data_IF_845239871548
#
_entry.id   IF_845239871548
#
_cell.length_a   1.000
_cell.length_b   1.000
_cell.length_c   1.000
_cell.angle_alpha   90.00
_cell.angle_beta   90.00
_cell.angle_gamma   90.00
#
_symmetry.space_group_name_H-M   'P 1'
#
loop_
_entity.id
_entity.type
_entity.pdbx_description
1 polymer ?
#
# COMPACT_ATOMS: atom_id res chain seq x y z
N UNK A 1 15.52 11.40 7.15
CA UNK A 1 14.36 9.70 6.71
C UNK A 1 13.13 10.10 7.76
N UNK A 2 12.40 10.25 6.31
CA UNK A 2 11.14 10.34 6.73
C UNK A 2 10.64 9.12 7.58
N UNK A 3 9.76 9.15 8.61
CA UNK A 3 8.60 7.94 9.05
C UNK A 3 8.46 7.23 8.66
N UNK A 4 7.96 7.16 7.05
CA UNK A 4 7.27 5.99 6.16
C UNK A 4 8.90 5.11 5.87
N UNK A 5 10.70 5.29 5.50
CA UNK A 5 11.39 5.10 5.25
C UNK A 5 11.92 4.26 6.68
N UNK A 6 11.52 4.39 7.91
CA UNK A 6 11.99 3.96 8.85
C UNK A 6 10.71 2.64 8.82
N UNK A 7 9.46 2.78 8.76
CA UNK A 7 8.67 1.55 8.60
C UNK A 7 8.80 0.96 7.94
N UNK A 8 9.36 1.13 6.52
CA UNK A 8 9.74 0.11 5.54
C UNK A 8 10.90 -0.65 6.21
N UNK A 9 11.61 -0.05 6.28
CA UNK A 9 13.40 -1.04 7.15
C UNK A 9 12.64 -1.59 7.96
N UNK A 10 11.66 -2.02 9.06
CA UNK A 10 10.91 -2.49 10.19
C UNK A 10 10.49 -3.24 9.70
N UNK A 11 9.75 -3.04 8.49
CA UNK A 11 9.21 -4.53 7.88
C UNK A 11 9.80 -5.26 7.06
N UNK A 12 10.98 -4.97 6.15
CA UNK A 12 11.86 -5.51 5.70
C UNK A 12 12.45 -6.71 6.85
N UNK A 13 12.89 -5.91 7.71
CA UNK A 13 13.68 -6.99 8.50
C UNK A 13 12.65 -7.79 9.37
N UNK A 14 11.32 -7.66 9.63
CA UNK A 14 9.91 -8.52 10.29
C UNK A 14 9.50 -9.80 9.41
N UNK A 15 9.64 -8.97 7.83
CA UNK A 15 8.98 -10.44 6.74
C UNK A 15 10.04 -10.68 6.36
N UNK A 16 11.14 -10.20 6.37
CA UNK A 16 12.35 -11.06 6.08
C UNK A 16 12.12 -11.51 4.27
N UNK A 17 11.56 -10.94 3.19
CA UNK A 17 11.73 -11.05 1.97
C UNK A 17 10.33 -11.60 1.61
N UNK A 18 9.29 -11.80 2.54
CA UNK A 18 7.98 -12.20 2.01
C UNK A 18 7.22 -11.11 2.27
N UNK A 19 7.53 -9.94 1.99
CA UNK A 19 6.74 -8.93 1.65
C UNK A 19 5.92 -9.38 0.27
N UNK A 20 4.31 -8.36 0.04
CA UNK A 20 3.76 -8.82 -0.57
C UNK A 20 4.13 -7.58 -1.68
N UNK A 21 4.54 -8.00 -3.04
CA UNK A 21 4.83 -6.83 -3.99
C UNK A 21 4.35 -7.41 -5.11
N UNK A 22 3.21 -6.29 -5.32
CA UNK A 22 2.70 -6.55 -6.88
C UNK A 22 2.83 -5.59 -8.00
N UNK A 23 2.90 -6.81 -9.12
CA UNK A 23 3.46 -5.88 -10.55
C UNK A 23 1.94 -6.33 -11.20
N UNK A 24 1.63 -5.05 -11.79
CA UNK A 24 0.71 -4.67 -12.78
C UNK A 24 1.45 -5.42 -13.88
N UNK A 25 0.88 -5.83 -14.57
CA UNK A 25 1.09 -6.22 -15.81
C UNK A 25 0.20 -5.89 -17.51
N UNK A 26 -1.50 -5.73 -17.16
CA UNK A 26 -1.83 -4.74 -17.83
C UNK A 26 -3.33 -3.96 -17.31
N UNK A 27 -3.77 -3.23 -17.35
CA UNK A 27 -4.72 -3.03 -17.00
C UNK A 27 -5.98 -2.51 -18.65
N UNK A 28 -7.06 -1.77 -18.28
CA UNK A 28 -8.24 -1.98 -19.18
C UNK A 28 -9.02 -0.88 -18.07
N UNK A 29 -9.11 0.16 -18.75
CA UNK A 29 -10.28 1.48 -18.16
C UNK A 29 -11.40 1.37 -19.27
N UNK A 30 -13.02 1.63 -18.61
CA UNK A 30 -14.08 2.22 -19.52
C UNK A 30 -14.25 3.22 -18.89
N UNK A 31 -15.05 4.62 -19.11
CA UNK A 31 -15.36 5.64 -18.55
C UNK A 31 -16.65 5.88 -19.36
N UNK A 32 -17.64 6.13 -18.66
CA UNK A 32 -18.94 7.10 -19.28
C UNK A 32 -18.50 8.25 -19.14
N UNK A 33 -18.71 9.03 -19.11
CA UNK A 33 -18.38 10.78 -19.60
C UNK A 33 -19.78 11.19 -19.09
N UNK A 34 -20.89 11.05 -19.45
CA UNK A 34 -22.41 11.08 -19.15
C UNK A 34 -22.79 10.92 -17.80
N UNK A 35 -22.09 9.77 -16.95
CA UNK A 35 -22.56 9.45 -15.81
C UNK A 35 -21.30 9.61 -14.79
N UNK A 36 -20.18 9.82 -15.24
CA UNK A 36 -19.02 10.21 -14.56
C UNK A 36 -18.33 8.68 -13.73
N UNK A 37 -18.63 7.15 -14.45
CA UNK A 37 -18.75 6.21 -13.95
C UNK A 37 -17.17 5.70 -14.34
N UNK A 38 -16.01 5.07 -13.80
CA UNK A 38 -15.26 4.78 -14.31
C UNK A 38 -15.49 2.80 -13.73
N UNK A 39 -15.13 2.11 -14.73
CA UNK A 39 -14.40 1.09 -14.27
C UNK A 39 -13.31 0.58 -14.56
N UNK A 40 -12.43 -0.51 -13.61
CA UNK A 40 -11.40 -0.63 -14.12
C UNK A 40 -11.21 -2.27 -13.97
N UNK A 41 -10.54 -3.01 -14.82
CA UNK A 41 -10.06 -3.83 -14.48
C UNK A 41 -8.44 -4.26 -14.50
N UNK A 42 -7.98 -4.76 -14.14
CA UNK A 42 -6.04 -4.85 -13.73
C UNK A 42 -5.47 -6.69 -13.55
N UNK A 43 -4.83 -6.71 -14.35
CA UNK A 43 -3.93 -7.97 -14.17
C UNK A 43 -3.34 -7.74 -13.27
N UNK A 44 -2.77 -8.33 -12.56
CA UNK A 44 -1.44 -8.35 -11.52
C UNK A 44 -1.06 -9.62 -10.78
N UNK A 45 0.40 -9.42 -10.38
CA UNK A 45 0.92 -10.76 -10.15
C UNK A 45 1.66 -10.36 -8.53
N UNK A 46 2.03 -11.31 -7.77
CA UNK A 46 2.78 -11.13 -6.85
C UNK A 46 4.18 -11.48 -7.26
N UNK A 47 5.54 -10.80 -7.09
CA UNK A 47 6.93 -11.09 -7.64
C UNK A 47 7.25 -12.10 -7.23
N UNK A 48 6.89 -12.25 -5.95
CA UNK A 48 7.56 -13.34 -5.11
C UNK A 48 7.21 -15.08 -5.69
N UNK A 49 5.85 -15.02 -5.39
CA UNK A 49 5.25 -16.20 -5.70
C UNK A 49 4.47 -16.63 -6.97
N UNK A 50 4.74 -15.19 -8.43
CA UNK A 50 4.27 -15.28 -9.53
C UNK A 50 2.65 -15.92 -9.36
N UNK A 51 1.94 -15.83 -8.34
CA UNK A 51 0.50 -15.97 -8.45
C UNK A 51 -0.28 -14.78 -8.62
N UNK A 52 -1.13 -15.22 -9.81
CA UNK A 52 -2.06 -13.56 -11.01
C UNK A 52 -3.71 -13.80 -10.09
N UNK A 53 -3.67 -12.40 -10.05
CA UNK A 53 -5.44 -12.36 -9.95
C UNK A 53 -5.78 -11.17 -11.35
N UNK A 54 -6.83 -10.91 -10.96
CA UNK A 54 -7.53 -9.63 -11.67
C UNK A 54 -8.19 -8.49 -10.07
N UNK A 55 -7.98 -7.57 -10.28
CA UNK A 55 -8.33 -6.72 -9.73
C UNK A 55 -9.47 -5.83 -10.10
N UNK A 56 -10.76 -5.77 -10.52
CA UNK A 56 -11.49 -5.13 -10.41
C UNK A 56 -12.38 -4.30 -9.62
N UNK A 57 -12.31 -3.02 -10.50
CA UNK A 57 -13.52 -1.64 -9.21
C UNK A 57 -13.91 -0.92 -10.31
N UNK A 58 -14.64 0.12 -9.83
CA UNK A 58 -15.63 0.85 -10.03
C UNK A 58 -15.70 2.12 -9.53
N UNK A 59 -15.28 3.36 -9.82
CA UNK A 59 -15.66 4.95 -9.16
C UNK A 59 -15.67 5.81 -10.35
N UNK A 60 -15.54 7.04 -9.83
CA UNK A 60 -15.45 8.41 -10.18
C UNK A 60 -14.30 8.77 -11.34
N UNK A 61 -13.75 8.02 -11.18
CA UNK A 61 -12.09 8.32 -11.86
C UNK A 61 -11.36 7.07 -11.85
N UNK A 62 -10.21 7.01 -12.69
CA UNK A 62 -9.10 5.57 -12.33
C UNK A 62 -8.70 5.07 -11.10
N UNK A 63 -8.34 6.07 -10.71
CA UNK A 63 -7.63 6.45 -9.18
C UNK A 63 -8.45 5.32 -8.34
N UNK A 64 -9.62 6.21 -8.13
CA UNK A 64 -11.11 5.87 -7.20
C UNK A 64 -11.08 4.42 -7.77
N UNK A 65 -11.42 4.10 -9.01
CA UNK A 65 -11.74 2.88 -9.14
C UNK A 65 -10.91 1.55 -8.71
N UNK A 66 -9.43 1.86 -9.47
CA UNK A 66 -8.72 0.76 -9.03
C UNK A 66 -8.66 0.74 -7.26
N UNK A 67 -8.61 2.19 -6.41
CA UNK A 67 -8.20 1.85 -5.51
C UNK A 67 -9.00 1.08 -4.64
N UNK A 68 -10.59 1.59 -5.01
CA UNK A 68 -11.79 0.62 -4.42
C UNK A 68 -11.40 -0.76 -4.61
N UNK A 69 -11.22 -1.26 -6.05
CA UNK A 69 -10.63 -2.53 -6.68
C UNK A 69 -9.47 -3.64 -5.39
N UNK A 70 -8.54 -2.75 -5.01
CA UNK A 70 -7.57 -3.37 -4.16
C UNK A 70 -7.86 -3.45 -2.94
N UNK A 71 -8.89 -2.49 -2.24
CA UNK A 71 -9.06 -2.33 -0.54
C UNK A 71 -10.42 -3.59 -1.03
N UNK A 72 -11.21 -3.72 -1.47
CA UNK A 72 -12.27 -4.70 -1.38
C UNK A 72 -11.61 -6.27 -1.76
N UNK A 73 -10.58 -5.73 -2.65
CA UNK A 73 -9.77 -7.41 -2.78
C UNK A 73 -8.77 -7.84 -1.06
N UNK A 74 -8.37 -6.78 -0.63
CA UNK A 74 -7.30 -7.10 0.43
C UNK A 74 -8.16 -6.74 1.71
N UNK A 75 -9.13 -6.00 2.13
CA UNK A 75 -9.23 -5.81 3.25
C UNK A 75 -9.98 -6.35 3.95
N UNK A 76 -10.02 -7.66 3.48
CA UNK A 76 -10.83 -9.05 4.67
C UNK A 76 -9.72 -9.63 5.19
N UNK A 77 -8.63 -10.00 4.49
CA UNK A 77 -7.24 -10.03 5.23
C UNK A 77 -6.84 -9.08 6.14
N UNK A 78 -6.66 -7.83 5.47
CA UNK A 78 -5.99 -6.53 5.95
C UNK A 78 -6.81 -5.20 6.48
N UNK A 79 -7.93 -5.77 7.15
CA UNK A 79 -8.82 -4.64 7.96
C UNK A 79 -8.21 -3.23 7.91
N UNK A 80 -7.02 -3.09 8.40
CA UNK A 80 -5.98 -1.92 8.27
C UNK A 80 -6.55 -0.68 7.10
N UNK A 81 -6.71 -1.47 5.43
CA UNK A 81 -6.89 -0.53 4.48
C UNK A 81 -8.21 -0.46 4.27
N UNK A 82 -9.44 -0.67 5.27
CA UNK A 82 -10.49 0.39 5.13
C UNK A 82 -10.72 1.74 5.96
N UNK A 83 -9.11 1.74 6.76
CA UNK A 83 -9.18 3.09 7.59
C UNK A 83 -8.38 4.16 6.80
N UNK A 84 -7.82 3.62 5.76
CA UNK A 84 -6.86 4.81 5.06
C UNK A 84 -7.99 5.65 4.31
N UNK A 85 -7.52 6.91 3.32
CA UNK A 85 -8.01 7.73 2.98
C UNK A 85 -6.74 8.65 2.16
N UNK A 86 -7.27 9.29 0.76
CA UNK A 86 -6.10 9.68 0.43
C UNK A 86 -6.14 11.40 0.56
N UNK A 87 -4.98 11.74 1.31
CA UNK A 87 -4.80 13.01 1.53
C UNK A 87 -4.71 14.46 0.35
N UNK A 88 -3.92 13.81 -0.66
CA UNK A 88 -3.56 14.64 -1.70
C UNK A 88 -2.87 13.17 -2.87
N UNK A 89 -3.25 14.50 -4.22
CA UNK A 89 -2.61 13.81 -5.30
C UNK A 89 -2.35 14.29 -5.96
N UNK A 90 -0.98 14.46 -6.69
CA UNK A 90 -0.41 15.58 -7.47
C UNK A 90 -0.14 14.83 -8.53
N UNK A 91 -0.29 15.30 -10.27
CA UNK A 91 1.02 14.95 -11.08
C UNK A 91 1.84 15.76 -11.72
N UNK A 92 3.00 15.78 -11.90
CA UNK A 92 3.52 16.29 -12.38
C UNK A 92 3.97 16.11 -13.81
N UNK A 93 4.21 16.75 -14.96
CA UNK A 93 5.64 16.96 -15.80
C UNK A 93 6.80 17.36 -15.35
N UNK A 94 7.68 15.96 -15.95
CA UNK A 94 8.83 15.87 -15.47
C UNK A 94 9.92 16.37 -17.06
N UNK A 95 9.83 17.44 -17.40
CA UNK A 95 9.97 18.29 -18.43
C UNK A 95 11.41 18.25 -19.18
N UNK A 96 12.21 17.78 -18.53
CA UNK A 96 13.34 16.79 -18.91
C UNK A 96 14.04 15.91 -19.05
N UNK A 97 12.94 15.04 -18.98
CA UNK A 97 13.09 13.70 -18.98
C UNK A 97 12.36 13.21 -20.86
N UNK A 98 11.44 14.17 -21.35
CA UNK A 98 11.35 13.92 -22.68
C UNK A 98 12.26 14.38 -23.62
N UNK A 99 12.23 12.78 -24.71
CA UNK A 99 13.45 12.86 -25.73
C UNK A 99 12.90 13.16 -27.19
N UNK A 100 12.15 13.77 -27.28
CA UNK A 100 11.28 14.00 -28.57
C UNK A 100 11.23 16.00 -28.30
N UNK A 101 11.80 15.97 -29.56
CA UNK A 101 11.05 17.67 -29.87
C UNK A 101 10.15 18.62 -29.20
N UNK A 102 9.17 17.81 -29.23
CA UNK A 102 7.56 18.08 -29.22
C UNK A 102 7.97 17.69 -27.27
N UNK A 103 8.46 16.95 -26.83
CA UNK A 103 8.63 16.32 -25.34
C UNK A 103 7.12 16.07 -25.26
N UNK A 104 6.57 15.23 -26.06
CA UNK A 104 5.30 14.95 -25.44
C UNK A 104 5.37 13.04 -24.62
N UNK A 105 6.41 12.92 -25.15
CA UNK A 105 6.78 11.49 -24.05
C UNK A 105 7.35 11.58 -22.75
N UNK A 106 7.55 13.38 -22.11
CA UNK A 106 8.06 13.17 -20.76
C UNK A 106 7.45 12.43 -19.43
N UNK A 107 8.08 12.18 -18.77
CA UNK A 107 7.68 11.64 -17.49
C UNK A 107 6.55 12.00 -16.38
N UNK A 108 5.87 11.25 -16.20
CA UNK A 108 4.67 12.03 -15.37
C UNK A 108 5.09 11.07 -14.10
N UNK A 109 5.46 12.67 -13.76
CA UNK A 109 6.07 12.23 -11.97
C UNK A 109 4.43 12.63 -11.13
N UNK A 110 3.92 11.48 -10.73
CA UNK A 110 2.63 11.02 -9.79
C UNK A 110 3.09 10.83 -8.37
N UNK A 111 2.47 11.73 -7.24
CA UNK A 111 2.86 11.60 -5.77
C UNK A 111 0.98 11.59 -5.05
N UNK A 112 1.45 10.19 -4.38
CA UNK A 112 0.04 10.08 -3.81
C UNK A 112 0.23 10.51 -2.19
N UNK A 113 -0.18 10.89 -1.33
CA UNK A 113 -0.37 10.84 0.04
C UNK A 113 -1.52 10.30 0.64
N UNK A 114 -1.46 9.42 0.80
CA UNK A 114 -2.21 8.92 2.05
C UNK A 114 -2.50 9.03 3.26
N UNK A 115 -3.62 9.49 4.15
CA UNK A 115 -3.96 9.37 5.76
C UNK A 115 -4.42 8.21 5.99
N UNK A 116 -3.94 7.82 6.85
CA UNK A 116 -4.41 6.68 8.50
C UNK A 116 -5.35 7.14 8.87
N UNK A 117 -5.98 6.41 10.23
CA UNK A 117 -7.05 6.86 11.15
C UNK A 117 -6.71 7.83 11.89
N UNK A 118 -5.36 7.59 12.37
CA UNK A 118 -4.73 8.89 13.16
C UNK A 118 -4.66 10.49 12.72
N UNK A 119 -5.05 10.38 10.98
CA UNK A 119 -4.24 11.97 10.45
C UNK A 119 -2.77 11.26 10.19
N UNK A 120 -2.24 10.68 10.17
CA UNK A 120 -1.05 10.44 10.01
C UNK A 120 -0.66 10.14 8.49
N UNK A 121 0.03 10.93 7.53
CA UNK A 121 0.05 11.05 6.03
C UNK A 121 1.59 9.91 5.85
N UNK A 122 1.28 9.77 4.75
CA UNK A 122 2.52 8.65 3.54
C UNK A 122 2.46 9.19 2.51
N UNK A 123 3.43 9.58 1.84
CA UNK A 123 3.72 9.87 0.50
C UNK A 123 4.56 8.87 -0.42
N UNK A 124 3.68 8.46 -1.34
CA UNK A 124 3.95 7.71 -2.22
C UNK A 124 4.20 8.13 -3.91
N UNK A 125 5.53 7.99 -4.26
CA UNK A 125 6.00 8.52 -5.28
C UNK A 125 6.12 7.25 -7.01
N UNK A 126 5.75 7.21 -7.69
CA UNK A 126 6.23 6.79 -9.22
C UNK A 126 6.88 7.91 -10.47
N UNK A 127 7.62 7.84 -10.84
CA UNK A 127 7.80 8.68 -12.11
C UNK A 127 7.88 7.42 -13.88
N UNK A 128 6.99 7.84 -14.77
CA UNK A 128 6.93 7.09 -16.10
C UNK A 128 6.54 7.76 -16.87
N UNK A 129 6.88 7.45 -18.65
CA UNK A 129 5.96 8.34 -19.58
C UNK A 129 4.59 8.09 -19.54
N UNK A 130 3.97 7.34 -18.41
CA UNK A 130 2.25 7.20 -18.26
C UNK A 130 1.87 7.61 -17.74
N UNK A 131 0.96 9.05 -17.79
CA UNK A 131 0.56 9.32 -16.37
C UNK A 131 -0.43 8.29 -15.99
N UNK A 132 -1.48 7.40 -16.39
CA UNK A 132 -2.09 6.47 -16.08
C UNK A 132 -1.09 5.60 -15.58
N UNK A 133 0.03 5.05 -16.22
CA UNK A 133 0.35 3.90 -15.34
C UNK A 133 1.75 4.08 -13.64
N UNK A 134 1.93 5.49 -13.94
CA UNK A 134 2.44 5.92 -12.80
C UNK A 134 1.38 6.51 -11.43
N UNK A 135 0.23 6.18 -12.15
CA UNK A 135 -1.45 7.04 -11.19
C UNK A 135 -1.76 4.89 -10.80
N UNK A 136 -1.68 4.43 -11.15
CA UNK A 136 -1.80 3.07 -11.06
C UNK A 136 -0.62 2.66 -10.00
N UNK A 137 0.63 2.46 -10.33
CA UNK A 137 1.80 2.28 -9.61
C UNK A 137 1.65 3.14 -8.51
N UNK A 138 1.38 4.20 -7.69
CA UNK A 138 1.48 4.83 -6.67
C UNK A 138 0.49 4.71 -5.70
N UNK A 139 -1.19 3.78 -6.38
CA UNK A 139 -1.97 3.34 -5.67
C UNK A 139 -1.39 2.21 -5.37
N UNK A 140 -0.67 0.84 -5.94
CA UNK A 140 -0.17 -0.18 -5.83
C UNK A 140 1.01 0.10 -4.58
N UNK A 141 1.88 1.06 -4.63
CA UNK A 141 2.88 1.39 -3.36
C UNK A 141 2.04 1.75 -2.21
N UNK A 142 0.76 2.32 -2.00
CA UNK A 142 0.26 2.60 -1.16
C UNK A 142 -0.12 1.13 -0.16
N UNK A 143 -1.01 0.16 -0.98
CA UNK A 143 -1.73 -0.81 -0.85
C UNK A 143 -0.96 -1.41 0.34
N UNK A 144 0.69 -1.67 -1.14
CA UNK A 144 1.33 -2.72 -0.67
C UNK A 144 2.07 -2.40 0.76
N UNK A 145 2.27 -0.78 1.18
CA UNK A 145 2.81 -0.66 2.19
C UNK A 145 2.00 -0.85 3.61
N UNK A 146 0.70 -0.33 3.62
CA UNK A 146 -0.25 -0.95 4.44
C UNK A 146 -0.11 -2.16 4.45
N UNK A 147 -0.38 -3.14 3.71
CA UNK A 147 -0.78 -5.33 3.86
C UNK A 147 0.78 -5.20 4.40
N UNK A 148 1.83 -4.62 4.45
CA UNK A 148 3.10 -5.18 4.39
C UNK A 148 3.40 -4.74 6.36
N UNK A 149 2.67 -3.17 6.63
CA UNK A 149 2.85 -2.90 7.69
C UNK A 149 2.14 -3.70 9.30
N UNK A 150 1.08 -4.27 8.22
CA UNK A 150 -0.25 -4.91 9.23
C UNK A 150 0.47 -6.70 9.34
N UNK A 151 0.66 -6.76 8.21
CA UNK A 151 1.63 -8.64 8.62
C UNK A 151 2.72 -8.71 9.17
N UNK A 152 3.32 -7.49 9.39
CA UNK A 152 4.36 -7.15 10.33
C UNK A 152 4.17 -7.00 11.72
N UNK A 153 3.06 -6.17 11.68
CA UNK A 153 2.56 -5.94 13.13
C UNK A 153 2.11 -7.38 13.93
N UNK A 154 0.98 -8.54 13.25
CA UNK A 154 1.03 -9.62 13.23
C UNK A 154 1.74 -10.41 13.69
N UNK A 155 2.87 -10.19 12.63
CA UNK A 155 4.15 -11.25 13.15
C UNK A 155 4.89 -11.02 14.71
N UNK A 156 5.10 -9.42 14.75
CA UNK A 156 5.68 -9.05 15.77
C UNK A 156 4.95 -9.54 17.20
N UNK A 157 3.51 -9.60 16.88
CA UNK A 157 2.70 -9.71 17.76
C UNK A 157 2.77 -11.11 18.63
N UNK A 158 2.77 -12.02 17.71
CA UNK A 158 2.95 -13.49 17.85
C UNK A 158 4.68 -13.69 18.31
N UNK A 159 5.51 -12.97 18.03
CA UNK A 159 6.71 -13.18 18.57
C UNK A 159 6.79 -12.93 19.72
N UNK A 160 6.36 -11.53 20.05
CA UNK A 160 5.98 -11.11 21.33
C UNK A 160 5.66 -12.09 22.55
N UNK A 161 4.80 -12.53 22.12
CA UNK A 161 3.70 -13.47 22.76
C UNK A 161 4.81 -15.00 23.10
N UNK A 162 5.06 -15.05 22.11
CA UNK A 162 6.14 -16.23 22.32
C UNK A 162 7.69 -16.04 23.63
N UNK A 163 8.22 -14.55 23.26
CA UNK A 163 8.69 -14.17 24.48
C UNK A 163 9.01 -14.17 25.31
N UNK A 164 7.23 -13.48 25.79
CA UNK A 164 7.09 -13.66 27.10
C UNK A 164 6.42 -14.80 28.21
N UNK A 165 5.90 -15.99 27.12
CA UNK A 165 5.82 -17.28 27.35
C UNK A 165 7.34 -17.76 27.73
N UNK A 166 8.59 -17.28 27.31
CA UNK A 166 9.45 -18.10 27.37
C UNK A 166 10.60 -17.26 28.68
N UNK A 167 9.99 -15.93 29.39
CA UNK A 167 10.81 -14.87 30.34
C UNK A 167 11.92 -14.42 29.39
N UNK A 168 11.96 -14.50 27.61
CA UNK A 168 13.33 -13.33 27.27
C UNK A 168 13.09 -12.29 27.14
N UNK A 169 13.27 -11.37 28.24
CA UNK A 169 13.09 -10.10 28.53
C UNK A 169 13.59 -8.96 27.37
N UNK A 170 14.73 -9.37 27.35
CA UNK A 170 15.51 -8.76 26.28
C UNK A 170 14.40 -8.55 24.98
N UNK A 171 13.92 -9.96 24.28
CA UNK A 171 13.31 -9.91 23.58
C UNK A 171 11.79 -9.21 23.28
N UNK A 172 11.33 -9.28 24.32
CA UNK A 172 10.01 -8.08 24.86
C UNK A 172 10.43 -7.06 24.86
N UNK A 173 11.44 -6.34 25.29
CA UNK A 173 11.72 -4.93 25.50
C UNK A 173 11.62 -4.49 23.79
N UNK A 174 12.94 -5.30 23.05
CA UNK A 174 12.61 -4.96 21.87
C UNK A 174 11.65 -5.55 20.80
N UNK A 175 10.64 -6.09 20.63
CA UNK A 175 9.53 -6.10 19.75
C UNK A 175 8.34 -5.14 20.36
N UNK A 176 8.20 -4.79 21.55
CA UNK A 176 7.43 -3.84 21.89
C UNK A 176 8.00 -2.45 21.44
N UNK A 177 9.32 -1.97 21.30
CA UNK A 177 9.56 -1.14 20.20
C UNK A 177 8.97 -1.26 19.26
N UNK A 178 9.90 -2.39 18.32
CA UNK A 178 9.37 -1.75 16.75
C UNK A 178 7.49 -2.28 16.70
N UNK A 179 6.76 -2.64 17.58
CA UNK A 179 5.30 -2.58 17.13
C UNK A 179 4.90 -1.26 17.52
N UNK A 180 5.62 -0.78 18.35
CA UNK A 180 4.84 1.05 18.47
C UNK A 180 5.34 1.95 17.35
N UNK A 181 6.58 1.56 17.03
CA UNK A 181 6.63 1.95 15.37
C UNK A 181 6.21 1.91 14.16
N UNK A 182 5.29 0.49 14.12
CA UNK A 182 4.54 -0.10 13.46
C UNK A 182 2.84 0.82 13.20
N UNK A 183 2.35 0.64 14.79
CA UNK A 183 0.83 1.84 15.29
C UNK A 183 1.03 3.03 15.00
N UNK A 184 1.93 3.39 14.62
CA UNK A 184 2.32 4.60 13.94
C UNK A 184 1.97 4.97 12.35
N UNK A 185 2.25 3.86 12.04
CA UNK A 185 1.55 3.05 10.45
C UNK A 185 0.19 3.51 10.45
N UNK A 186 -0.49 2.90 11.33
CA UNK A 186 -2.01 2.40 11.41
C UNK A 186 -2.45 2.03 13.05
N UNK A 187 -4.24 2.64 12.91
CA UNK A 187 -4.74 1.79 13.61
C UNK A 187 -4.96 0.90 13.58
N UNK A 188 -4.35 -0.82 14.08
CA UNK A 188 -4.57 -1.74 14.48
C UNK A 188 -6.16 -2.30 15.22
N UNK A 189 -6.79 -1.70 16.29
CA UNK A 189 -7.77 -1.58 16.72
C UNK A 189 -8.42 -3.05 16.73
N UNK A 190 -8.85 -3.10 14.84
CA UNK A 190 -9.79 -3.96 14.47
C UNK A 190 -8.73 -5.49 14.23
N UNK A 191 -7.81 -4.82 14.28
CA UNK A 191 -6.34 -6.33 13.63
C UNK A 191 -6.81 -6.93 15.37
N UNK A 192 -6.10 -6.09 16.31
CA UNK A 192 -5.93 -6.85 17.79
C UNK A 192 -7.40 -7.57 17.79
N UNK A 193 -8.67 -7.27 17.58
CA UNK A 193 -9.79 -8.26 17.87
C UNK A 193 -10.16 -9.05 17.35
N UNK A 194 -9.53 -9.39 15.71
CA UNK A 194 -8.82 -10.38 14.59
C UNK A 194 -8.42 -11.28 15.61
N UNK A 195 -6.77 -11.04 15.99
CA UNK A 195 -6.09 -11.84 16.30
C UNK A 195 -6.30 -12.74 17.90
N UNK A 196 -7.13 -11.74 18.95
CA UNK A 196 -8.25 -12.34 19.74
C UNK A 196 -9.21 -13.37 19.95
N UNK A 197 -9.51 -13.47 18.53
CA UNK A 197 -11.26 -14.28 17.93
C UNK A 197 -10.50 -15.60 17.44
N UNK A 198 -8.58 -15.25 17.09
CA UNK A 198 -8.09 -16.44 16.30
C UNK A 198 -7.48 -17.61 17.06
N UNK A 199 -7.00 -17.13 18.51
CA UNK A 199 -6.41 -17.69 19.66
C UNK A 199 -7.33 -18.47 20.73
#
# INVERSE_FOLDING_TARGET
>A
MTDRETIEKLIAQVLDGTELKLKIDKYAAEENLESSEVTVRCEVHDQRTGDRQTIEGKGVGLVDAFFVGLVREYSDDFPSLKSIRFADFNVFADVDTGREAARSDMAAKVTLRVANSEGREFAFQHSSPSVTGSSIAVVVKAVEFFVNSERSFVALHKALSHAREQNRVDSVARYTGQMSTLVEATSYSEVIEQIKKNV
#
